data_IF_646605227711
#
_entry.id   IF_646605227711
#
_cell.length_a   1.000
_cell.length_b   1.000
_cell.length_c   1.000
_cell.angle_alpha   90.00
_cell.angle_beta   90.00
_cell.angle_gamma   90.00
#
_symmetry.space_group_name_H-M   'P 1'
#
loop_
_entity.id
_entity.type
_entity.pdbx_description
1 polymer ?
#
# COMPACT_ATOMS: atom_id res chain seq x y z
N UNK A 1 30.55 -16.64 -27.81
CA UNK A 1 30.70 -15.20 -26.87
C UNK A 1 29.81 -14.44 -27.43
N UNK A 2 28.59 -14.51 -26.43
CA UNK A 2 27.91 -13.22 -26.45
C UNK A 2 27.58 -12.49 -25.47
N UNK A 3 28.24 -11.35 -25.99
CA UNK A 3 27.81 -10.04 -25.44
C UNK A 3 26.49 -9.72 -25.18
N UNK A 4 25.55 -9.93 -24.15
CA UNK A 4 24.11 -9.12 -23.67
C UNK A 4 24.42 -8.33 -23.33
N UNK A 5 24.39 -6.82 -24.67
CA UNK A 5 24.07 -5.27 -24.17
C UNK A 5 22.92 -5.07 -23.39
N UNK A 6 22.85 -4.56 -21.95
CA UNK A 6 22.07 -3.67 -21.41
C UNK A 6 21.43 -2.84 -22.57
N UNK A 7 20.02 -2.95 -22.30
CA UNK A 7 18.82 -2.09 -22.87
C UNK A 7 17.88 -1.83 -21.71
N UNK A 8 17.71 -0.44 -20.93
CA UNK A 8 16.75 -0.22 -19.80
C UNK A 8 15.43 -0.61 -19.88
N UNK A 9 15.57 -2.08 -19.83
CA UNK A 9 14.31 -2.60 -19.27
C UNK A 9 13.30 -1.95 -18.04
N UNK A 10 12.22 -1.71 -17.72
CA UNK A 10 11.81 -1.17 -16.18
C UNK A 10 12.01 -2.62 -15.37
N UNK A 11 12.53 -2.19 -14.38
CA UNK A 11 13.31 -3.13 -13.52
C UNK A 11 12.47 -3.99 -12.60
N UNK A 12 12.05 -5.21 -13.06
CA UNK A 12 10.78 -6.18 -12.65
C UNK A 12 10.62 -5.64 -10.98
N UNK A 13 9.62 -5.87 -10.57
CA UNK A 13 9.29 -5.46 -9.16
C UNK A 13 10.29 -6.24 -8.30
N UNK A 14 10.82 -5.74 -7.24
CA UNK A 14 11.75 -6.50 -6.23
C UNK A 14 11.67 -7.78 -5.56
N UNK A 15 12.15 -8.97 -6.01
CA UNK A 15 11.75 -10.19 -5.54
C UNK A 15 10.97 -10.96 -6.63
N UNK A 16 10.52 -10.81 -7.77
CA UNK A 16 10.07 -11.20 -8.95
C UNK A 16 11.05 -11.61 -9.79
N UNK A 17 10.90 -12.78 -10.74
CA UNK A 17 11.40 -13.52 -11.54
C UNK A 17 10.93 -14.07 -12.54
N UNK A 18 11.48 -14.27 -13.69
CA UNK A 18 11.34 -14.82 -15.17
C UNK A 18 11.97 -16.64 -14.66
N UNK A 19 10.47 -17.21 -15.16
CA UNK A 19 11.24 -18.32 -15.14
C UNK A 19 10.55 -18.86 -16.51
N UNK A 20 11.34 -19.14 -17.36
CA UNK A 20 10.90 -20.19 -18.77
C UNK A 20 10.23 -21.22 -18.53
N UNK A 21 9.53 -21.66 -19.33
CA UNK A 21 8.62 -22.54 -18.64
C UNK A 21 8.54 -23.79 -20.09
N UNK A 22 8.84 -23.31 -21.52
CA UNK A 22 8.67 -23.63 -22.60
C UNK A 22 9.57 -22.61 -23.58
N UNK A 23 10.94 -23.62 -23.53
CA UNK A 23 11.67 -22.87 -24.87
C UNK A 23 11.19 -24.67 -25.89
N UNK A 24 10.69 -24.45 -27.08
CA UNK A 24 10.40 -24.97 -28.26
C UNK A 24 11.85 -24.85 -28.77
N UNK A 25 11.95 -26.51 -28.74
CA UNK A 25 13.74 -26.77 -29.60
C UNK A 25 13.19 -26.56 -31.31
N UNK A 26 12.37 -26.23 -31.59
CA UNK A 26 12.33 -26.53 -32.94
C UNK A 26 12.23 -24.98 -33.07
N UNK A 27 12.91 -24.90 -34.47
CA UNK A 27 12.69 -23.77 -35.41
C UNK A 27 11.52 -23.40 -35.10
N UNK A 28 11.17 -21.73 -34.95
CA UNK A 28 9.80 -21.35 -34.93
C UNK A 28 9.26 -21.46 -33.74
N UNK A 29 9.73 -21.89 -32.48
CA UNK A 29 8.85 -22.37 -31.39
C UNK A 29 8.84 -21.48 -31.20
N UNK A 30 7.16 -21.38 -30.20
CA UNK A 30 6.63 -20.61 -29.18
C UNK A 30 7.36 -20.43 -27.51
N UNK A 31 8.11 -19.98 -27.30
CA UNK A 31 8.42 -19.99 -26.01
C UNK A 31 7.30 -18.93 -24.92
N UNK A 32 7.81 -19.80 -23.64
CA UNK A 32 6.94 -18.91 -22.29
C UNK A 32 7.63 -18.67 -21.47
N UNK A 33 7.61 -17.61 -21.09
CA UNK A 33 8.04 -17.45 -19.24
C UNK A 33 7.50 -16.64 -18.69
N UNK A 34 7.12 -17.02 -17.53
CA UNK A 34 6.14 -16.21 -16.45
C UNK A 34 6.81 -15.93 -15.53
N UNK A 35 6.57 -14.17 -15.16
CA UNK A 35 6.82 -14.04 -14.22
C UNK A 35 6.14 -14.44 -12.54
N UNK A 36 7.12 -15.01 -11.74
CA UNK A 36 6.38 -15.25 -10.51
C UNK A 36 6.99 -13.72 -9.19
N UNK A 37 6.05 -13.41 -8.98
CA UNK A 37 6.42 -12.74 -7.93
C UNK A 37 5.33 -12.56 -6.74
N UNK A 38 5.87 -12.72 -5.32
CA UNK A 38 5.29 -12.61 -4.37
C UNK A 38 5.54 -11.42 -3.43
N UNK A 39 4.90 -9.67 -3.43
CA UNK A 39 4.62 -8.91 -2.70
C UNK A 39 4.72 -9.16 -1.09
N UNK A 40 5.72 -8.72 -0.47
CA UNK A 40 6.35 -8.63 0.80
C UNK A 40 5.08 -7.56 1.69
N UNK A 41 5.34 -7.97 2.85
CA UNK A 41 4.70 -6.59 3.55
C UNK A 41 4.72 -5.26 3.01
N UNK A 42 6.05 -4.97 2.82
CA UNK A 42 6.56 -3.55 2.80
C UNK A 42 6.42 -3.42 1.08
N UNK A 43 5.36 -3.95 0.15
CA UNK A 43 5.27 -3.28 -1.12
C UNK A 43 3.84 -2.69 -1.42
N UNK A 44 3.44 -2.67 -0.05
CA UNK A 44 1.84 -1.52 0.19
C UNK A 44 1.71 -0.50 -0.41
N UNK A 45 1.14 -0.59 -1.18
CA UNK A 45 0.65 0.65 -2.75
C UNK A 45 1.62 0.56 -3.51
N UNK A 46 2.26 -0.28 -3.55
CA UNK A 46 3.02 -0.64 -4.83
C UNK A 46 2.33 -0.42 -6.15
N UNK A 47 2.54 0.72 -7.03
CA UNK A 47 2.05 0.97 -8.66
C UNK A 47 2.37 1.41 -9.44
N UNK A 48 3.27 0.56 -10.05
CA UNK A 48 4.28 0.75 -11.19
C UNK A 48 4.38 -0.26 -12.65
N UNK A 49 4.38 0.49 -13.42
CA UNK A 49 4.25 -0.68 -15.03
C UNK A 49 5.23 -1.15 -15.11
N UNK A 50 5.39 -2.62 -15.22
CA UNK A 50 6.33 -3.69 -15.65
C UNK A 50 6.29 -3.93 -17.27
N UNK A 51 7.22 -3.60 -17.83
CA UNK A 51 7.70 -3.69 -19.66
C UNK A 51 8.46 -5.04 -19.42
N UNK A 52 7.66 -5.90 -20.57
CA UNK A 52 8.58 -7.11 -21.05
C UNK A 52 8.80 -6.99 -22.12
N UNK A 53 10.05 -7.10 -22.88
CA UNK A 53 10.74 -7.19 -23.84
C UNK A 53 11.15 -8.43 -24.67
N UNK A 54 10.05 -9.30 -25.77
CA UNK A 54 10.00 -10.03 -26.35
C UNK A 54 11.19 -9.68 -27.70
N UNK A 55 12.15 -10.66 -28.01
CA UNK A 55 12.89 -10.44 -29.43
C UNK A 55 13.12 -11.28 -29.59
N UNK A 56 13.46 -11.74 -31.66
CA UNK A 56 13.81 -12.63 -31.78
C UNK A 56 15.14 -12.51 -32.47
N UNK A 57 15.85 -13.96 -33.01
CA UNK A 57 17.69 -13.72 -33.35
C UNK A 57 17.13 -13.41 -35.26
N UNK A 58 15.91 -13.43 -35.53
CA UNK A 58 15.68 -13.50 -36.92
C UNK A 58 16.35 -14.57 -37.79
N UNK A 59 16.58 -14.75 -39.08
CA UNK A 59 16.89 -16.29 -39.47
C UNK A 59 16.38 -17.48 -39.83
N UNK A 60 15.85 -18.03 -38.82
CA UNK A 60 15.01 -19.43 -38.53
C UNK A 60 13.83 -19.63 -39.21
N UNK A 61 12.94 -19.02 -39.59
CA UNK A 61 11.08 -18.86 -39.93
C UNK A 61 11.67 -18.15 -41.19
N UNK A 62 11.34 -18.60 -41.84
CA UNK A 62 11.28 -17.97 -43.30
C UNK A 62 12.11 -16.91 -43.96
N UNK A 63 13.51 -16.90 -42.95
CA UNK A 63 14.09 -15.93 -43.90
C UNK A 63 14.10 -14.55 -43.00
N UNK A 64 13.04 -14.03 -41.97
CA UNK A 64 12.75 -13.00 -41.77
C UNK A 64 13.67 -12.00 -40.59
N UNK A 65 13.89 -10.41 -41.12
CA UNK A 65 14.36 -9.43 -39.69
C UNK A 65 14.23 -10.04 -38.47
N UNK A 66 15.37 -9.97 -38.07
CA UNK A 66 14.52 -10.00 -36.13
C UNK A 66 13.97 -9.04 -35.77
N UNK A 67 12.27 -9.63 -34.89
CA UNK A 67 11.53 -8.37 -34.58
C UNK A 67 11.75 -8.48 -32.92
N UNK A 68 11.24 -7.17 -32.79
CA UNK A 68 11.15 -6.82 -31.17
C UNK A 68 9.96 -6.07 -31.07
N UNK A 69 9.16 -6.44 -29.47
CA UNK A 69 7.97 -6.26 -29.36
C UNK A 69 8.28 -6.26 -27.70
N UNK A 70 7.57 -4.92 -27.28
CA UNK A 70 7.33 -4.45 -25.36
C UNK A 70 6.09 -4.40 -25.26
N UNK A 71 5.73 -4.80 -23.83
CA UNK A 71 4.33 -5.09 -23.33
C UNK A 71 4.36 -4.70 -22.21
N UNK A 72 3.29 -3.39 -21.81
CA UNK A 72 3.52 -3.26 -20.31
C UNK A 72 2.22 -3.56 -20.02
N UNK A 73 2.37 -3.86 -18.85
CA UNK A 73 1.31 -3.95 -17.41
C UNK A 73 1.36 -3.28 -16.25
N UNK A 74 0.27 -2.99 -15.70
CA UNK A 74 0.34 -1.86 -14.36
C UNK A 74 0.06 -3.32 -13.54
N UNK A 75 1.26 -3.04 -12.30
CA UNK A 75 1.41 -3.96 -11.26
C UNK A 75 0.53 -3.07 -10.07
N UNK A 76 0.26 -3.46 -9.53
CA UNK A 76 -0.43 -2.99 -8.20
C UNK A 76 -0.81 -3.84 -7.12
N UNK A 77 0.06 -3.22 -5.59
CA UNK A 77 -0.44 -3.96 -4.65
C UNK A 77 -1.41 -2.98 -3.71
N UNK A 78 -2.42 -3.58 -3.42
CA UNK A 78 -3.74 -2.94 -2.07
C UNK A 78 -2.68 -3.00 -1.34
N UNK A 79 -2.95 -1.20 -0.95
CA UNK A 79 -2.86 -0.90 0.28
C UNK A 79 -3.62 -1.34 2.16
N UNK A 80 -3.24 -1.39 2.87
CA UNK A 80 -4.10 -2.13 4.22
C UNK A 80 -4.46 -3.03 4.04
N UNK A 81 -3.90 -4.15 3.01
CA UNK A 81 -4.17 -5.28 2.68
C UNK A 81 -2.90 -6.61 2.83
N UNK A 82 -3.02 -7.60 3.77
CA UNK A 82 -2.48 -8.51 3.64
C UNK A 82 -2.59 -10.01 3.60
N UNK A 83 -2.49 -10.54 2.78
CA UNK A 83 -2.51 -12.13 2.25
C UNK A 83 -2.12 -13.38 3.38
N UNK A 84 -3.04 -13.84 4.22
CA UNK A 84 -2.13 -14.87 5.62
C UNK A 84 -1.85 -15.49 4.66
N UNK A 85 -0.30 -16.65 5.40
CA UNK A 85 0.46 -17.42 5.31
C UNK A 85 -0.43 -18.81 5.82
N UNK A 86 0.14 -20.00 5.41
CA UNK A 86 0.06 -21.22 5.38
C UNK A 86 0.60 -20.75 7.28
N UNK A 87 -0.23 -21.24 8.36
CA UNK A 87 0.09 -21.42 9.69
C UNK A 87 0.24 -20.32 10.45
N UNK A 88 0.39 -19.35 9.90
CA UNK A 88 0.15 -17.67 10.88
C UNK A 88 -1.22 -17.82 11.36
N UNK A 89 -0.35 -16.77 12.94
CA UNK A 89 -1.32 -16.58 13.88
C UNK A 89 -1.57 -15.69 13.57
N UNK A 90 -3.53 -14.74 14.12
CA UNK A 90 -3.72 -13.02 13.81
C UNK A 90 -2.84 -12.09 14.73
N UNK A 91 -1.74 -13.00 16.24
CA UNK A 91 -0.64 -12.42 16.79
C UNK A 91 0.54 -12.22 16.18
N UNK A 92 1.07 -13.27 15.02
CA UNK A 92 2.03 -13.00 14.35
C UNK A 92 2.03 -11.82 13.46
N UNK A 93 0.94 -11.93 12.56
CA UNK A 93 0.85 -10.64 12.05
C UNK A 93 0.51 -9.19 12.43
N UNK A 94 -0.33 -9.34 13.88
CA UNK A 94 -0.47 -8.28 14.26
C UNK A 94 1.33 -7.77 15.05
N UNK A 95 1.83 -8.39 15.40
CA UNK A 95 3.12 -8.24 16.01
C UNK A 95 3.91 -7.53 14.42
N UNK A 96 3.82 -7.84 13.26
CA UNK A 96 4.72 -7.75 11.90
C UNK A 96 4.00 -6.30 11.99
N UNK A 97 2.85 -5.60 12.33
CA UNK A 97 2.32 -4.62 11.39
C UNK A 97 2.26 -3.19 12.97
N UNK A 98 2.73 -3.64 13.65
CA UNK A 98 3.22 -2.96 15.31
C UNK A 98 1.79 -2.88 15.99
N UNK A 99 0.48 -3.88 15.81
CA UNK A 99 -0.41 -3.27 16.85
C UNK A 99 -0.67 -4.84 17.47
N UNK A 100 -1.81 -4.89 18.16
CA UNK A 100 -2.29 -6.10 19.00
C UNK A 100 -3.02 -6.86 18.52
N UNK A 101 -3.39 -7.81 18.22
CA UNK A 101 -4.08 -9.03 18.25
C UNK A 101 -5.67 -8.62 18.14
N UNK A 102 -6.10 -8.16 19.33
CA UNK A 102 -7.49 -7.74 19.67
C UNK A 102 -8.07 -6.74 18.56
N UNK A 103 -7.08 -5.79 18.27
CA UNK A 103 -7.05 -4.45 17.74
C UNK A 103 -7.05 -4.93 15.81
N UNK A 104 -6.46 -6.02 15.81
CA UNK A 104 -6.19 -6.41 14.57
C UNK A 104 -7.87 -7.45 13.90
N UNK A 105 -7.90 -8.22 14.81
CA UNK A 105 -9.22 -8.92 14.89
C UNK A 105 -10.51 -7.93 14.77
N UNK A 106 -10.31 -6.74 15.77
CA UNK A 106 -11.94 -5.89 15.31
C UNK A 106 -11.75 -4.65 14.33
N UNK A 107 -10.82 -4.89 13.31
CA UNK A 107 -10.58 -4.42 12.10
C UNK A 107 -11.09 -5.59 11.35
N UNK A 108 -11.24 -6.67 11.51
CA UNK A 108 -11.75 -8.10 10.50
C UNK A 108 -12.82 -8.79 10.84
N UNK A 109 -13.99 -7.92 10.94
CA UNK A 109 -14.95 -8.43 11.72
C UNK A 109 -15.77 -10.13 11.29
N UNK A 110 -14.97 -10.11 9.63
CA UNK A 110 -15.51 -11.44 9.12
C UNK A 110 -14.69 -12.39 9.45
N UNK A 111 -13.85 -12.62 10.54
CA UNK A 111 -13.40 -13.10 11.46
C UNK A 111 -13.95 -13.57 12.66
N UNK A 112 -14.52 -14.82 12.51
CA UNK A 112 -15.60 -15.32 13.64
C UNK A 112 -14.56 -15.43 15.13
N UNK A 113 -13.50 -16.05 14.55
CA UNK A 113 -12.20 -16.69 15.94
C UNK A 113 -10.88 -16.21 15.38
N UNK A 114 -10.44 -15.69 16.89
CA UNK A 114 -9.04 -14.76 16.43
C UNK A 114 -7.72 -16.18 16.25
N UNK A 115 -7.87 -17.23 17.04
CA UNK A 115 -7.22 -18.34 16.66
C UNK A 115 -7.28 -19.07 15.61
N UNK A 116 -8.22 -19.29 14.90
CA UNK A 116 -8.56 -19.76 13.48
C UNK A 116 -8.07 -19.34 12.46
N UNK A 117 -7.61 -19.38 11.84
CA UNK A 117 -6.84 -18.87 9.73
C UNK A 117 -7.16 -20.15 9.30
N UNK A 118 -8.53 -19.79 8.49
CA UNK A 118 -9.06 -21.12 7.92
C UNK A 118 -8.74 -21.41 6.57
N UNK A 119 -7.77 -20.46 5.94
CA UNK A 119 -7.61 -20.20 4.42
C UNK A 119 -6.21 -19.64 4.30
N UNK A 120 -5.41 -20.30 3.66
CA UNK A 120 -4.12 -19.55 2.75
C UNK A 120 -4.90 -18.69 2.16
N UNK A 121 -4.18 -17.57 1.96
CA UNK A 121 -4.38 -16.20 0.85
C UNK A 121 -5.78 -15.31 1.70
N UNK A 122 -6.03 -16.06 2.88
CA UNK A 122 -7.36 -14.85 2.60
C UNK A 122 -6.75 -13.73 3.07
N UNK A 123 -7.33 -12.26 2.54
CA UNK A 123 -7.10 -11.36 2.51
C UNK A 123 -7.61 -10.46 4.29
N UNK A 124 -6.83 -10.24 4.89
CA UNK A 124 -7.41 -9.17 5.96
C UNK A 124 -6.85 -7.84 5.85
N UNK A 125 -7.42 -6.82 6.41
CA UNK A 125 -6.87 -5.06 6.68
C UNK A 125 -6.30 -5.69 7.82
N UNK A 126 -5.17 -4.76 7.24
CA UNK A 126 -3.63 -4.66 8.55
C UNK A 126 -3.95 -3.31 8.94
N UNK A 127 -4.54 -2.22 8.48
CA UNK A 127 -4.60 -0.61 8.92
C UNK A 127 -5.88 -0.30 8.18
N UNK A 128 -6.36 1.34 8.44
CA UNK A 128 -7.19 1.40 7.29
C UNK A 128 -6.58 2.79 6.45
N UNK A 129 -7.19 2.82 5.32
CA UNK A 129 -7.05 3.82 4.63
C UNK A 129 -7.28 5.44 4.81
N UNK A 130 -6.47 6.05 5.13
CA UNK A 130 -6.58 7.40 5.67
C UNK A 130 -6.14 8.54 3.95
N UNK A 131 -7.09 9.20 3.86
CA UNK A 131 -7.34 10.19 2.87
C UNK A 131 -6.88 11.66 3.13
N UNK A 132 -5.71 11.84 2.78
CA UNK A 132 -5.42 13.32 2.54
C UNK A 132 -6.17 14.60 2.01
N UNK A 133 -6.41 15.38 3.28
CA UNK A 133 -7.50 16.61 3.30
C UNK A 133 -6.54 17.87 2.97
N UNK A 134 -5.53 17.77 2.86
CA UNK A 134 -4.75 18.66 2.68
C UNK A 134 -3.10 18.99 1.30
N UNK A 135 -3.25 19.51 0.71
CA UNK A 135 -1.93 19.71 0.07
C UNK A 135 -0.40 19.92 0.18
N UNK A 136 -0.68 20.27 1.81
CA UNK A 136 0.46 20.45 2.79
C UNK A 136 0.67 19.42 3.72
N UNK A 137 -0.13 18.45 3.89
CA UNK A 137 -0.39 17.64 4.79
C UNK A 137 1.22 16.60 4.45
N UNK A 138 1.87 16.36 5.56
CA UNK A 138 3.58 15.31 5.29
C UNK A 138 3.38 14.20 5.91
N UNK A 139 3.80 13.01 4.83
CA UNK A 139 3.54 11.64 5.78
C UNK A 139 3.93 11.43 7.17
N UNK A 140 5.23 12.35 7.55
CA UNK A 140 5.50 12.13 8.92
C UNK A 140 4.86 12.70 9.83
N UNK A 141 4.12 13.56 9.28
CA UNK A 141 3.03 14.30 9.87
C UNK A 141 1.69 13.43 10.27
N UNK A 142 1.41 12.77 9.82
CA UNK A 142 0.44 11.62 9.48
C UNK A 142 0.79 10.57 10.63
N UNK A 143 1.78 10.07 10.30
CA UNK A 143 2.65 8.71 11.09
C UNK A 143 2.54 9.62 12.77
N UNK A 144 3.06 10.95 13.18
CA UNK A 144 3.55 11.02 14.60
C UNK A 144 1.92 11.61 14.89
N UNK A 145 0.65 11.64 13.83
CA UNK A 145 -0.61 12.14 14.69
C UNK A 145 -1.30 10.80 14.68
N UNK A 146 -1.09 9.59 13.87
CA UNK A 146 -1.38 8.12 14.24
C UNK A 146 -0.89 7.56 15.34
N UNK A 147 0.11 7.80 15.81
CA UNK A 147 0.95 7.41 16.57
C UNK A 147 1.79 6.29 16.15
N UNK A 148 2.23 6.15 14.95
CA UNK A 148 2.90 4.92 14.25
C UNK A 148 4.60 5.31 14.01
N UNK A 149 5.32 4.49 13.43
CA UNK A 149 6.93 4.69 13.59
C UNK A 149 6.79 5.17 11.69
N UNK A 150 7.50 5.84 11.67
CA UNK A 150 7.46 6.45 9.68
C UNK A 150 8.03 4.92 8.78
N UNK A 151 8.96 3.91 9.71
CA UNK A 151 9.44 3.11 9.11
C UNK A 151 7.77 1.99 9.05
N UNK A 152 7.16 1.80 9.60
CA UNK A 152 5.82 1.37 9.42
C UNK A 152 5.29 1.94 8.33
N UNK A 153 4.95 3.18 8.01
CA UNK A 153 4.32 4.15 7.36
C UNK A 153 4.74 3.67 5.66
N UNK A 154 6.34 3.99 5.99
CA UNK A 154 7.27 3.73 4.61
C UNK A 154 6.79 2.05 4.28
N UNK A 155 7.24 1.26 4.89
CA UNK A 155 7.08 -0.14 4.74
C UNK A 155 5.12 -0.70 4.08
N UNK A 156 4.09 0.37 4.50
CA UNK A 156 3.14 0.03 4.48
C UNK A 156 2.27 0.73 3.27
N UNK A 157 3.34 1.70 2.75
CA UNK A 157 3.07 2.94 1.70
C UNK A 157 4.42 3.14 0.63
N UNK A 158 4.80 2.10 0.01
CA UNK A 158 5.63 2.34 -0.87
C UNK A 158 6.17 2.91 -2.42
N UNK A 159 4.63 3.54 -2.33
CA UNK A 159 4.56 4.24 -3.55
C UNK A 159 4.83 5.83 -3.40
N UNK A 160 4.84 6.13 -2.03
CA UNK A 160 5.08 7.77 -1.88
C UNK A 160 6.18 8.13 -1.43
N UNK A 161 6.52 9.67 -1.89
CA UNK A 161 7.15 10.43 -1.85
C UNK A 161 7.29 10.81 -0.23
N UNK A 162 8.22 10.38 0.47
CA UNK A 162 8.21 10.22 1.90
C UNK A 162 8.28 11.57 2.15
N UNK A 163 9.40 12.07 1.68
CA UNK A 163 9.41 14.05 1.57
C UNK A 163 9.01 14.74 1.28
N UNK A 164 7.67 14.74 0.34
CA UNK A 164 7.22 15.43 0.09
C UNK A 164 5.61 15.86 0.71
N UNK A 165 4.99 17.06 0.36
CA UNK A 165 3.74 17.16 0.98
C UNK A 165 2.73 16.06 -0.12
N UNK A 166 1.39 15.56 0.28
CA UNK A 166 0.68 14.35 0.34
C UNK A 166 -0.02 15.15 -0.74
N UNK A 167 -0.40 14.71 -2.13
CA UNK A 167 -1.69 15.07 -2.88
C UNK A 167 -2.90 14.98 -2.27
N UNK A 168 -3.60 15.90 -2.92
CA UNK A 168 -5.11 16.39 -2.21
C UNK A 168 -5.61 14.68 -2.84
N UNK A 169 -6.60 14.32 -1.59
CA UNK A 169 -7.33 12.99 -1.61
C UNK A 169 -6.20 11.83 -1.60
N UNK A 170 -4.96 12.10 -1.48
CA UNK A 170 -4.02 11.02 -1.27
C UNK A 170 -4.22 9.88 -0.65
N UNK A 171 -4.30 8.19 -0.97
CA UNK A 171 -4.42 7.10 -0.25
C UNK A 171 -3.10 7.21 0.65
N UNK A 172 -3.21 6.72 1.50
CA UNK A 172 -2.18 6.01 3.21
C UNK A 172 -2.83 4.99 3.57
N UNK A 173 -2.03 4.13 3.99
CA UNK A 173 -2.32 3.18 4.72
C UNK A 173 -1.78 3.38 6.03
N UNK A 174 -2.30 3.59 6.95
CA UNK A 174 -1.93 3.95 8.58
C UNK A 174 -1.99 2.79 9.13
N UNK A 175 -1.44 2.50 10.52
CA UNK A 175 -1.84 1.86 11.52
C UNK A 175 -2.13 2.74 12.96
N UNK A 176 -2.89 3.54 13.23
CA UNK A 176 -3.30 3.95 14.31
C UNK A 176 -2.55 3.37 15.83
N UNK A 177 -1.97 4.07 16.66
CA UNK A 177 -1.78 3.56 18.28
C UNK A 177 -2.36 4.65 18.88
N UNK A 178 -3.87 3.92 19.68
CA UNK A 178 -4.57 5.00 20.58
C UNK A 178 -3.57 5.60 21.85
N UNK A 179 -2.47 4.62 21.88
CA UNK A 179 -2.11 5.09 23.29
C UNK A 179 -0.76 6.03 22.94
N UNK A 180 -0.31 6.23 21.57
CA UNK A 180 0.97 7.05 21.13
C UNK A 180 0.80 8.39 20.21
N UNK A 181 -1.11 8.14 19.83
CA UNK A 181 -1.43 9.21 19.17
C UNK A 181 -1.83 10.22 19.36
N UNK A 182 -2.31 11.66 18.57
CA UNK A 182 -2.25 12.48 19.01
C UNK A 182 -3.90 12.34 19.48
N UNK A 183 -4.36 12.57 21.17
CA UNK A 183 -5.27 12.96 21.36
C UNK A 183 -6.41 13.45 20.82
N UNK A 184 -6.25 14.68 19.89
CA UNK A 184 -7.31 15.57 19.23
C UNK A 184 -7.34 15.79 17.82
N UNK A 185 -7.76 15.39 17.04
CA UNK A 185 -8.25 15.56 15.59
C UNK A 185 -7.89 17.42 15.56
N UNK A 186 -7.30 18.06 14.32
CA UNK A 186 -7.23 19.36 14.32
C UNK A 186 -8.58 19.73 13.91
N UNK A 187 -9.52 19.24 13.41
CA UNK A 187 -11.18 19.76 13.52
C UNK A 187 -11.58 19.55 15.19
N UNK A 188 -10.81 19.33 15.94
CA UNK A 188 -11.24 19.11 17.31
C UNK A 188 -10.59 20.31 18.26
N UNK A 189 -9.38 21.10 17.73
CA UNK A 189 -9.19 21.93 18.09
C UNK A 189 -9.84 23.36 17.37
N UNK A 190 -10.09 23.44 15.89
CA UNK A 190 -10.87 24.03 15.50
C UNK A 190 -12.63 24.45 15.79
N UNK A 191 -12.59 23.05 16.14
CA UNK A 191 -14.23 23.61 16.24
C UNK A 191 -14.73 23.77 17.54
N UNK A 192 -14.10 23.04 18.70
CA UNK A 192 -14.28 23.14 20.09
C UNK A 192 -13.94 24.69 20.47
N UNK A 193 -12.96 25.73 19.70
CA UNK A 193 -12.29 27.22 20.04
C UNK A 193 -13.94 27.86 19.63
N UNK A 194 -14.38 27.59 18.41
CA UNK A 194 -15.32 28.02 17.44
C UNK A 194 -16.82 28.10 18.56
N UNK A 195 -17.20 26.49 18.42
CA UNK A 195 -18.36 26.41 19.63
C UNK A 195 -18.17 26.94 20.69
N UNK A 196 -17.31 27.05 21.87
CA UNK A 196 -17.29 28.03 22.54
C UNK A 196 -17.21 29.07 22.46
N UNK A 197 -16.82 29.63 21.72
CA UNK A 197 -16.67 31.53 20.86
C UNK A 197 -18.59 31.80 20.82
N UNK A 198 -19.27 30.94 20.34
CA UNK A 198 -20.45 31.06 19.59
C UNK A 198 -21.32 30.67 21.00
N UNK A 199 -21.06 29.72 21.98
CA UNK A 199 -21.70 29.90 23.47
C UNK A 199 -21.50 30.74 24.28
N UNK A 200 -20.62 31.70 23.93
CA UNK A 200 -20.15 32.29 25.05
C UNK A 200 -20.68 33.70 24.71
N UNK A 201 -20.99 34.01 23.31
CA UNK A 201 -21.94 35.27 22.84
C UNK A 201 -23.42 35.32 23.02
N UNK A 202 -24.15 33.67 23.41
CA UNK A 202 -25.28 33.94 23.40
C UNK A 202 -25.72 33.95 24.93
N UNK A 203 -25.06 34.45 25.69
CA UNK A 203 -25.62 34.81 27.51
C UNK A 203 -25.59 36.24 27.15
N UNK A 204 -27.19 36.86 26.26
CA UNK A 204 -27.11 37.97 26.62
C UNK A 204 -27.94 38.25 28.27
N UNK A 205 -27.30 39.36 29.20
CA UNK A 205 -27.51 39.32 30.42
C UNK A 205 -28.87 39.53 30.37
N UNK A 206 -29.82 38.76 31.26
CA UNK A 206 -31.31 39.69 31.20
C UNK A 206 -31.27 40.72 32.29
N UNK A 207 -31.33 41.34 31.53
CA UNK A 207 -31.85 43.00 32.47
C UNK A 207 -33.47 42.69 32.98
N UNK A 208 -33.09 42.95 34.32
CA UNK A 208 -34.69 42.76 35.34
C UNK A 208 -35.49 43.94 34.77
N UNK A 209 -36.25 44.09 34.35
CA UNK A 209 -37.65 44.94 34.41
C UNK A 209 -38.26 45.18 35.44
N UNK A 210 -38.00 45.84 35.79
CA UNK A 210 -38.57 46.38 37.15
C UNK A 210 -40.07 47.01 37.07
N UNK A 211 -41.00 47.08 38.14
CA UNK A 211 -41.90 47.73 38.49
C UNK A 211 -42.25 47.08 39.68
#
# INVERSE_FOLDING_TARGET
>A
GGRGGGGGGTQLPPGARLVAQDVGTATCARSLVHMLWRPSAKHGGFNRDVCFVATDTGGGCRGMAPKRTEHCVRVSVARCRYALQVDEQLQDVAERFGMDWMRLWSLNLALHHPDFIVHAGQQIAVGHLYRSVSRHEMPAAVAKRMGMSEDLLRDLNNDLDHTAPLRLGQELCVVPDSCRGDARSALSSAGFAANVAAAASDQNPVVPRGT
#
